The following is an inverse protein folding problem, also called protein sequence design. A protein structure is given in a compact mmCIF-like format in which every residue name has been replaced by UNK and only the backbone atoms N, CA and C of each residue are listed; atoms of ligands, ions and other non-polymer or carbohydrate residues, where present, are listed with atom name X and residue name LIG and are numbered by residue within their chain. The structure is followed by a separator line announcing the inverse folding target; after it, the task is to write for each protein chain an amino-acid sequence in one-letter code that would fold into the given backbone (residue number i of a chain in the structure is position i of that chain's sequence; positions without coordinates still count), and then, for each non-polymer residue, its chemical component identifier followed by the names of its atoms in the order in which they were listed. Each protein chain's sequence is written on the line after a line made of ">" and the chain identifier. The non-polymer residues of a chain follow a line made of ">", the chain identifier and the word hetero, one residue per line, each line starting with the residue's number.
data_IF_050127354763
#
_entry.id   IF_050127354763
#
_cell.length_a   1.000
_cell.length_b   1.000
_cell.length_c   1.000
_cell.angle_alpha   90.00
_cell.angle_beta   90.00
_cell.angle_gamma   90.00
#
_symmetry.space_group_name_H-M   'P 1'
#
loop_
_entity.id
_entity.type
_entity.pdbx_description
1 polymer ?
#
# COMPACT_ATOMS: atom_id res chain seq x y z
N UNK A 1 -5.50 -6.16 -0.84
CA UNK A 1 -7.07 -6.34 -1.17
C UNK A 1 -7.63 -5.43 -1.34
N UNK A 2 -8.78 -5.02 -2.28
CA UNK A 2 -9.87 -4.10 -1.95
C UNK A 2 -11.05 -4.77 -1.73
N UNK A 3 -11.81 -5.01 -1.06
CA UNK A 3 -13.11 -5.70 -1.04
C UNK A 3 -14.48 -4.57 -1.15
N UNK A 4 -15.57 -4.65 -1.57
CA UNK A 4 -16.50 -4.40 -2.10
C UNK A 4 -17.15 -4.50 -0.63
N UNK A 5 -17.51 -3.44 0.08
CA UNK A 5 -17.93 -3.72 1.81
C UNK A 5 -19.42 -4.13 1.36
N UNK A 6 -20.38 -3.49 0.40
CA UNK A 6 -22.15 -4.72 -0.10
C UNK A 6 -21.77 -5.67 -0.43
N UNK A 7 -20.83 -6.51 -0.90
CA UNK A 7 -20.95 -7.74 -1.73
C UNK A 7 -20.08 -8.68 -1.19
N UNK A 8 -19.15 -8.40 -0.25
CA UNK A 8 -17.83 -9.24 0.04
C UNK A 8 -17.07 -9.18 -1.25
N UNK A 9 -16.88 -9.13 -2.80
CA UNK A 9 -16.39 -9.12 -4.19
C UNK A 9 -14.90 -8.74 -3.86
N UNK A 10 -13.81 -9.55 -3.88
CA UNK A 10 -12.62 -8.80 -4.47
C UNK A 10 -12.62 -8.01 -5.57
N UNK A 11 -12.49 -6.42 -5.31
CA UNK A 11 -12.85 -5.97 -6.36
C UNK A 11 -11.05 -5.95 -7.69
N UNK A 12 -10.49 -5.78 -6.71
CA UNK A 12 -9.06 -5.34 -6.89
C UNK A 12 -8.03 -5.88 -5.98
N UNK A 13 -6.75 -7.18 -6.28
CA UNK A 13 -5.36 -6.98 -5.77
C UNK A 13 -4.30 -6.48 -6.58
N UNK A 14 -4.08 -5.64 -5.76
CA UNK A 14 -2.79 -4.75 -5.18
C UNK A 14 -1.48 -5.66 -4.34
N UNK A 15 -0.52 -6.35 -5.17
CA UNK A 15 0.59 -6.58 -4.64
C UNK A 15 1.72 -5.88 -4.07
N UNK A 16 1.87 -5.57 -3.23
CA UNK A 16 3.07 -4.28 -2.48
C UNK A 16 4.75 -5.12 -2.12
N UNK A 17 4.53 -6.63 -1.98
CA UNK A 17 5.74 -7.36 -1.78
C UNK A 17 6.97 -6.80 -1.74
N UNK A 18 7.30 -6.52 -2.97
CA UNK A 18 8.40 -5.80 -3.71
C UNK A 18 8.79 -4.07 -3.06
N UNK A 19 7.91 -4.17 -2.13
CA UNK A 19 7.77 -2.14 -1.46
C UNK A 19 8.35 -3.04 -0.01
N UNK A 20 8.68 -4.22 0.50
CA UNK A 20 9.21 -4.44 1.90
C UNK A 20 10.44 -3.78 1.92
N UNK A 21 10.72 -2.90 3.20
CA UNK A 21 12.21 -2.82 2.80
C UNK A 21 12.87 -3.73 3.03
N UNK A 22 14.20 -4.08 2.87
CA UNK A 22 14.88 -4.97 3.10
C UNK A 22 15.10 -5.44 4.19
N UNK A 23 15.21 -6.60 4.15
CA UNK A 23 15.17 -7.52 6.11
C UNK A 23 16.34 -7.13 6.92
N UNK A 24 17.33 -6.53 6.30
CA UNK A 24 18.43 -5.77 7.32
C UNK A 24 17.64 -4.47 7.68
N UNK A 25 17.22 -4.13 7.36
CA UNK A 25 16.68 -2.57 7.79
C UNK A 25 15.44 -2.90 8.83
N UNK A 26 15.07 -4.35 9.36
CA UNK A 26 14.02 -4.09 9.61
C UNK A 26 14.67 -4.96 11.30
N UNK A 27 14.88 -4.17 11.78
CA UNK A 27 15.67 -5.39 13.28
C UNK A 27 14.90 -5.87 14.05
N UNK A 28 13.48 -6.49 13.75
CA UNK A 28 13.14 -7.93 13.73
C UNK A 28 12.45 -8.17 13.13
N UNK A 29 11.97 -9.86 13.07
CA UNK A 29 11.49 -10.79 12.37
C UNK A 29 9.61 -10.66 12.39
N UNK A 30 9.46 -9.78 13.25
CA UNK A 30 7.86 -8.70 13.24
C UNK A 30 7.76 -8.31 12.53
N UNK A 31 8.46 -7.46 11.42
CA UNK A 31 8.43 -6.28 10.36
C UNK A 31 7.38 -6.51 9.23
N UNK A 32 5.99 -6.37 9.88
CA UNK A 32 4.75 -6.97 8.94
C UNK A 32 4.34 -5.63 8.42
N UNK A 33 3.91 -5.74 7.03
CA UNK A 33 2.45 -4.52 7.05
C UNK A 33 1.41 -4.56 7.33
N UNK A 34 1.39 -3.70 8.16
CA UNK A 34 0.16 -3.40 9.08
C UNK A 34 -0.64 -1.99 8.72
N UNK A 35 0.14 -1.46 8.51
CA UNK A 35 -0.59 0.14 8.19
C UNK A 35 -1.01 0.44 6.78
N UNK A 36 -2.41 0.47 6.80
CA UNK A 36 -2.76 1.31 5.33
C UNK A 36 -4.05 1.63 5.73
N UNK A 37 -3.91 2.95 4.93
CA UNK A 37 -4.59 4.23 5.53
C UNK A 37 -5.02 5.26 4.16
N UNK A 38 -6.06 5.23 3.56
CA UNK A 38 -6.71 5.57 2.22
C UNK A 38 -7.27 7.34 2.50
N UNK A 39 -6.81 8.35 2.01
CA UNK A 39 -6.66 9.91 2.47
C UNK A 39 -7.84 10.13 1.26
N UNK A 40 -9.56 9.96 1.17
CA UNK A 40 -10.13 10.44 0.06
C UNK A 40 -10.16 11.84 -0.05
N UNK A 41 -9.48 12.76 0.25
CA UNK A 41 -9.40 14.14 -0.02
C UNK A 41 -8.37 14.25 -1.38
N UNK A 42 -6.75 13.41 -1.51
CA UNK A 42 -6.11 13.51 -2.49
C UNK A 42 -6.51 12.07 -3.35
N UNK A 43 -6.94 11.21 -3.04
CA UNK A 43 -7.17 10.10 -3.56
C UNK A 43 -5.72 8.85 -2.90
N UNK A 44 -4.60 9.48 -2.23
CA UNK A 44 -3.23 8.78 -1.24
C UNK A 44 -4.08 7.68 -1.10
N UNK A 45 -2.80 6.34 -0.61
CA UNK A 45 -2.71 5.63 -0.01
C UNK A 45 -1.78 5.34 0.61
N UNK A 46 -1.81 5.17 1.66
CA UNK A 46 -0.43 5.66 2.77
C UNK A 46 -0.45 3.74 2.98
N UNK A 47 1.09 3.57 2.63
CA UNK A 47 1.52 2.35 3.46
C UNK A 47 2.99 1.80 4.31
N UNK A 48 2.63 1.26 5.65
CA UNK A 48 4.12 1.02 7.01
C UNK A 48 3.68 -0.20 7.12
N UNK A 49 4.65 -0.74 8.06
CA UNK A 49 4.52 -2.04 8.28
C UNK A 49 5.42 -1.57 10.13
N UNK A 50 5.03 -2.63 11.11
CA UNK A 50 5.46 -2.76 12.41
C UNK A 50 7.30 -2.43 12.36
N UNK A 51 7.70 -1.37 12.58
CA UNK A 51 8.96 -1.14 12.90
C UNK A 51 9.76 -0.52 11.40
N UNK A 52 8.87 0.04 10.79
CA UNK A 52 9.28 0.29 9.50
C UNK A 52 10.02 1.88 9.56
N UNK A 53 11.45 1.98 9.25
CA UNK A 53 11.48 3.77 9.43
C UNK A 53 11.06 4.35 8.37
N UNK A 54 9.99 3.97 7.51
CA UNK A 54 9.83 4.89 6.26
C UNK A 54 8.41 4.55 6.53
N UNK A 55 7.41 5.59 5.80
CA UNK A 55 6.50 5.56 5.57
C UNK A 55 6.15 5.44 3.45
N UNK A 56 5.65 4.97 2.95
CA UNK A 56 5.09 5.30 1.75
C UNK A 56 3.55 5.79 1.58
N UNK A 57 3.69 6.56 0.22
CA UNK A 57 2.48 7.02 0.35
C UNK A 57 2.58 6.85 -1.51
N UNK A 58 1.22 6.43 -2.26
CA UNK A 58 1.08 5.79 -3.27
C UNK A 58 0.05 7.03 -4.13
N UNK A 59 0.10 7.22 -4.86
CA UNK A 59 -0.82 8.41 -5.47
C UNK A 59 -1.17 6.89 -6.91
N UNK A 60 -2.67 6.83 -7.24
CA UNK A 60 -3.54 6.82 -8.43
C UNK A 60 -3.01 7.88 -9.41
N UNK A 61 -2.27 7.47 -10.44
CA UNK A 61 -2.33 8.06 -11.63
C UNK A 61 -3.08 7.60 -12.39
N UNK A 62 -3.95 8.16 -13.04
CA UNK A 62 -5.03 7.08 -14.16
C UNK A 62 -4.03 7.64 -15.03
N UNK A 63 -4.56 5.98 -16.02
CA UNK A 63 -3.09 5.70 -17.00
C UNK A 63 -3.68 6.17 -18.49
N UNK A 64 -4.73 7.21 -18.39
CA UNK A 64 -5.21 8.10 -19.68
C UNK A 64 -3.94 8.86 -19.72
N UNK A 65 -3.33 9.70 -18.75
CA UNK A 65 -2.35 10.57 -18.97
C UNK A 65 -1.31 10.38 -19.50
N UNK A 66 -0.63 9.25 -19.47
CA UNK A 66 0.62 8.82 -20.34
C UNK A 66 0.33 9.00 -22.03
N UNK A 67 0.72 10.32 -22.67
CA UNK A 67 0.88 9.66 -23.88
C UNK A 67 2.14 8.91 -24.25
N UNK A 68 2.08 8.68 -25.21
CA UNK A 68 3.17 7.24 -25.65
C UNK A 68 4.26 8.26 -26.61
#
# INVERSE_FOLDING_TARGET
>A
MIISPETGKVEKILSFAELVPDEDQLQSGDSVMNGIAFDPSSGSLYLTGKNWPVLYRFEFKNIEEFPH
#
